data_IF_931246122190
#
_entry.id   IF_931246122190
#
_cell.length_a   1.000
_cell.length_b   1.000
_cell.length_c   1.000
_cell.angle_alpha   90.00
_cell.angle_beta   90.00
_cell.angle_gamma   90.00
#
_symmetry.space_group_name_H-M   'P 1'
#
loop_
_entity.id
_entity.type
_entity.pdbx_description
1 polymer ?
#
# COMPACT_ATOMS: atom_id res chain seq x y z
N UNK A 1 10.30 -0.88 -4.07
CA UNK A 1 8.73 -0.65 -3.79
C UNK A 1 9.53 0.57 -2.64
N UNK A 2 8.83 1.53 -3.02
CA UNK A 2 8.56 2.56 -2.05
C UNK A 2 7.84 2.79 -0.58
N UNK A 3 6.42 1.93 -0.59
CA UNK A 3 5.67 2.40 0.61
C UNK A 3 5.20 0.55 0.75
N UNK A 4 5.59 -0.47 0.43
CA UNK A 4 5.63 -1.70 0.43
C UNK A 4 3.89 -1.98 1.05
N UNK A 5 2.80 -1.40 0.38
CA UNK A 5 1.47 -1.46 0.40
C UNK A 5 0.79 -2.40 -0.96
N UNK A 6 -0.15 -3.26 -0.72
CA UNK A 6 -0.83 -3.92 -2.06
C UNK A 6 -1.51 -3.01 -2.91
N UNK A 7 -1.99 -1.71 -2.76
CA UNK A 7 -3.34 -1.06 -3.14
C UNK A 7 -2.58 0.31 -3.01
N UNK A 8 -1.96 0.98 -3.87
CA UNK A 8 -1.84 2.58 -3.75
C UNK A 8 -2.16 3.42 -5.27
N UNK A 9 -3.10 4.60 -4.79
CA UNK A 9 -3.48 5.24 -6.15
C UNK A 9 -3.44 7.00 -5.35
N UNK A 10 -3.49 7.71 -6.44
CA UNK A 10 -3.54 9.51 -6.12
C UNK A 10 -5.07 9.84 -6.12
N UNK A 11 -4.97 11.05 -5.37
CA UNK A 11 -6.08 12.06 -5.25
C UNK A 11 -6.84 12.20 -6.79
N UNK A 12 -6.49 12.04 -7.88
CA UNK A 12 -7.53 12.03 -8.90
C UNK A 12 -8.51 10.78 -9.03
N UNK A 13 -7.79 9.48 -8.59
CA UNK A 13 -8.58 8.34 -8.15
C UNK A 13 -9.62 8.44 -7.21
N UNK A 14 -8.76 8.85 -6.03
CA UNK A 14 -9.31 9.20 -4.91
C UNK A 14 -11.02 10.30 -4.94
N UNK A 15 -10.85 11.08 -5.95
CA UNK A 15 -11.94 11.93 -6.15
C UNK A 15 -12.99 11.23 -6.89
N UNK A 16 -12.48 10.17 -7.53
CA UNK A 16 -13.79 9.20 -8.58
C UNK A 16 -14.39 7.72 -7.73
N UNK A 17 -13.70 7.48 -6.44
CA UNK A 17 -14.58 6.89 -5.43
C UNK A 17 -15.90 7.82 -4.69
N UNK A 18 -16.54 6.91 -4.47
CA UNK A 18 -17.81 7.43 -3.85
C UNK A 18 -17.35 7.45 -2.06
N UNK A 19 -18.03 8.29 -1.52
CA UNK A 19 -16.91 9.04 -0.01
C UNK A 19 -16.64 7.78 0.77
N UNK A 20 -18.36 7.19 0.94
CA UNK A 20 -17.80 5.88 1.89
C UNK A 20 -16.84 4.69 1.73
N UNK A 21 -16.14 4.99 0.18
CA UNK A 21 -14.59 4.49 0.05
C UNK A 21 -13.57 5.10 0.22
N UNK A 22 -13.68 5.85 -0.23
CA UNK A 22 -12.46 7.46 -0.23
C UNK A 22 -11.92 7.67 1.30
N UNK A 23 -13.24 7.03 2.50
CA UNK A 23 -12.59 7.27 3.80
C UNK A 23 -12.54 6.49 4.19
N UNK A 24 -11.95 5.37 3.22
CA UNK A 24 -11.47 3.90 3.92
C UNK A 24 -9.93 3.74 3.59
N UNK A 25 -9.18 4.62 2.34
CA UNK A 25 -8.37 5.54 1.91
C UNK A 25 -7.30 6.19 3.20
N UNK A 26 -6.01 5.90 3.24
CA UNK A 26 -5.03 6.63 4.06
C UNK A 26 -4.56 7.35 2.96
N UNK A 27 -4.62 8.77 3.31
CA UNK A 27 -3.51 9.82 2.95
C UNK A 27 -2.21 9.59 3.46
N UNK A 28 -0.86 8.60 2.67
CA UNK A 28 0.31 8.42 2.97
C UNK A 28 2.02 9.51 2.36
N UNK A 29 1.18 10.07 1.21
CA UNK A 29 2.32 11.16 0.93
C UNK A 29 1.46 12.20 0.14
N UNK A 30 2.75 12.93 -0.25
CA UNK A 30 2.29 13.69 -0.86
C UNK A 30 3.54 14.23 -1.87
N UNK A 31 3.75 14.09 -3.24
CA UNK A 31 4.82 13.58 -3.93
C UNK A 31 4.85 14.83 -5.61
N UNK A 32 5.85 14.59 -5.49
CA UNK A 32 6.08 15.71 -7.51
C UNK A 32 6.55 14.78 -8.04
N UNK A 33 6.57 13.95 -9.33
CA UNK A 33 7.22 13.13 -9.70
C UNK A 33 7.90 13.84 -10.80
N UNK A 34 9.07 13.23 -10.79
CA UNK A 34 9.74 13.77 -11.94
C UNK A 34 9.29 14.37 -13.30
N UNK A 35 9.05 14.84 -14.14
CA UNK A 35 8.90 15.16 -15.07
C UNK A 35 7.36 15.47 -15.13
N UNK A 36 6.91 15.79 -14.13
CA UNK A 36 4.83 16.19 -13.79
C UNK A 36 5.33 17.49 -13.14
N UNK A 37 4.79 18.34 -14.15
CA UNK A 37 4.50 19.84 -13.44
C UNK A 37 3.37 19.49 -12.25
N UNK A 38 2.39 18.63 -11.87
CA UNK A 38 1.47 18.23 -10.51
C UNK A 38 2.41 17.32 -9.53
N UNK A 39 1.65 18.17 -8.66
CA UNK A 39 1.70 17.35 -7.08
C UNK A 39 0.34 16.42 -6.57
N UNK A 40 1.10 15.48 -6.46
CA UNK A 40 -0.41 14.41 -6.34
C UNK A 40 -0.17 14.29 -4.58
N UNK A 41 -1.61 13.47 -4.25
CA UNK A 41 -1.49 13.27 -2.94
C UNK A 41 -1.99 11.54 -3.53
N UNK A 42 -0.48 10.57 -2.43
CA UNK A 42 -0.91 9.26 -2.64
C UNK A 42 -1.47 8.96 -1.33
N UNK A 43 -2.62 7.98 -1.70
CA UNK A 43 -3.35 6.87 -0.52
C UNK A 43 -3.21 5.56 -1.07
N UNK A 44 -3.53 4.94 0.42
CA UNK A 44 -3.79 3.24 0.49
C UNK A 44 -4.39 2.98 1.12
N UNK A 45 -5.21 1.56 0.43
CA UNK A 45 -5.49 1.48 1.16
C UNK A 45 -5.10 0.04 2.29
N UNK A 46 -5.04 -0.06 3.16
CA UNK A 46 -4.22 -0.38 5.01
C UNK A 46 -4.86 -2.10 4.50
N UNK A 47 -3.80 -3.08 4.58
CA UNK A 47 -4.60 -4.26 4.10
C UNK A 47 -3.13 -5.30 4.45
N UNK A 48 -2.91 -6.04 5.51
CA UNK A 48 -2.12 -6.74 5.56
C UNK A 48 -2.63 -8.57 5.06
N UNK A 49 -1.72 -8.88 3.83
CA UNK A 49 -2.50 -9.97 3.16
C UNK A 49 -1.74 -11.42 3.89
N UNK A 50 -0.68 -11.58 5.27
CA UNK A 50 -0.16 -11.66 6.06
C UNK A 50 -1.28 -13.07 5.99
N UNK A 51 -2.40 -11.96 7.14
CA UNK A 51 -3.48 -12.77 7.71
C UNK A 51 -4.60 -13.45 7.06
N UNK A 52 -4.62 -13.50 6.21
CA UNK A 52 -5.41 -14.30 5.61
C UNK A 52 -4.54 -15.28 5.31
N UNK A 53 -3.25 -16.20 5.67
CA UNK A 53 -2.95 -17.53 5.55
C UNK A 53 -2.67 -17.97 4.43
N UNK A 54 -1.62 -18.59 4.11
CA UNK A 54 -1.53 -19.71 2.78
C UNK A 54 -3.15 -20.67 2.83
N UNK A 55 -3.96 -20.14 1.81
CA UNK A 55 -4.74 -20.95 1.19
C UNK A 55 -4.26 -22.39 1.16
N UNK A 56 -4.89 -23.48 1.31
CA UNK A 56 -4.59 -24.90 1.00
C UNK A 56 -4.79 -25.15 -0.23
N UNK A 57 -3.88 -25.47 -1.68
CA UNK A 57 -4.36 -25.68 -2.84
C UNK A 57 -5.45 -26.98 -2.44
N UNK A 58 -6.80 -26.67 -3.10
CA UNK A 58 -8.10 -26.87 -3.19
C UNK A 58 -7.77 -28.24 -4.15
N UNK A 59 -8.41 -29.28 -3.98
CA UNK A 59 -8.47 -30.30 -5.27
C UNK A 59 -9.25 -29.82 -6.66
N UNK A 60 -9.00 -30.56 -7.92
CA UNK A 60 -9.76 -30.00 -8.87
C UNK A 60 -11.31 -29.69 -8.85
N UNK A 61 -11.78 -30.33 -7.80
CA UNK A 61 -13.41 -30.39 -7.52
C UNK A 61 -13.64 -28.34 -7.01
N UNK A 62 -12.47 -28.37 -5.89
CA UNK A 62 -12.82 -27.23 -5.47
C UNK A 62 -12.19 -26.24 -6.41
N UNK A 63 -11.58 -26.42 -7.08
CA UNK A 63 -11.28 -25.52 -8.39
C UNK A 63 -12.87 -25.29 -9.21
N UNK A 64 -13.12 -25.64 -9.24
CA UNK A 64 -14.50 -25.71 -10.45
C UNK A 64 -15.64 -24.67 -9.41
N UNK A 65 -15.43 -25.12 -7.98
CA UNK A 65 -16.68 -24.39 -7.17
C UNK A 65 -16.02 -23.25 -6.99
N UNK A 66 -14.52 -22.76 -6.54
CA UNK A 66 -14.53 -21.44 -6.11
C UNK A 66 -14.46 -20.83 -7.82
N UNK A 67 -13.99 -21.01 -8.99
CA UNK A 67 -14.59 -20.36 -10.05
C UNK A 67 -15.73 -19.75 -10.00
N UNK A 68 -16.81 -20.95 -9.79
CA UNK A 68 -18.37 -20.60 -9.89
C UNK A 68 -18.35 -19.17 -8.55
N UNK A 69 -18.44 -19.47 -7.70
CA UNK A 69 -18.28 -18.52 -7.00
C UNK A 69 -17.51 -17.07 -6.90
N UNK A 70 -16.50 -16.82 -7.43
CA UNK A 70 -15.69 -16.37 -7.83
C UNK A 70 -16.81 -15.26 -9.31
N UNK A 71 -17.49 -15.79 -10.10
CA UNK A 71 -18.11 -15.46 -11.07
C UNK A 71 -19.27 -14.92 -10.71
N UNK A 72 -20.06 -15.41 -10.14
CA UNK A 72 -21.44 -14.58 -9.15
C UNK A 72 -21.08 -13.55 -7.76
N UNK A 73 -19.80 -13.53 -7.55
CA UNK A 73 -19.62 -12.28 -6.51
C UNK A 73 -19.16 -11.69 -7.07
N UNK A 74 -18.44 -11.80 -8.63
CA UNK A 74 -18.03 -10.87 -10.03
C UNK A 74 -19.47 -9.92 -9.95
N UNK A 75 -20.57 -10.58 -10.40
CA UNK A 75 -21.97 -10.40 -10.68
C UNK A 75 -23.02 -9.16 -10.09
N UNK A 76 -22.54 -10.23 -9.01
CA UNK A 76 -23.00 -9.36 -7.86
C UNK A 76 -22.60 -7.93 -7.45
N UNK A 77 -21.20 -7.71 -7.51
CA UNK A 77 -20.20 -6.38 -7.35
C UNK A 77 -20.31 -5.66 -8.52
N UNK A 78 -21.08 -6.10 -9.74
CA UNK A 78 -21.56 -5.12 -10.96
C UNK A 78 -22.97 -4.75 -10.77
N UNK A 79 -23.74 -4.97 -9.88
CA UNK A 79 -24.72 -4.25 -9.59
C UNK A 79 -24.95 -2.96 -9.09
N UNK A 80 -25.46 -1.83 -9.24
CA UNK A 80 -26.21 -0.67 -9.49
C UNK A 80 -26.60 -0.75 -7.84
N UNK A 81 -26.82 -1.72 -6.98
CA UNK A 81 -27.45 -1.28 -5.72
C UNK A 81 -26.48 -1.90 -4.84
N UNK A 82 -25.19 -2.06 -5.38
CA UNK A 82 -24.14 -2.66 -4.67
C UNK A 82 -22.87 -1.95 -3.97
N UNK A 83 -23.18 -1.58 -2.53
CA UNK A 83 -22.61 -0.63 -1.82
C UNK A 83 -21.15 -0.84 -1.78
N UNK A 84 -19.85 -0.44 -2.50
CA UNK A 84 -18.66 -0.99 -2.21
C UNK A 84 -18.20 -0.74 -0.81
N UNK A 85 -18.42 0.41 0.37
CA UNK A 85 -18.37 0.62 0.91
C UNK A 85 -18.39 -0.60 2.42
N UNK A 86 -19.68 -1.10 1.84
CA UNK A 86 -19.86 -2.25 3.01
C UNK A 86 -19.27 -3.23 3.20
N UNK A 87 -18.39 -3.34 2.19
CA UNK A 87 -17.13 -4.60 2.08
C UNK A 87 -16.08 -4.48 2.96
N UNK A 88 -15.60 -3.42 3.45
CA UNK A 88 -14.84 -2.88 4.26
C UNK A 88 -15.20 -3.38 6.02
N UNK A 89 -16.94 -3.71 6.04
CA UNK A 89 -17.44 -3.80 7.69
C UNK A 89 -18.05 -5.19 7.35
N UNK A 90 -18.10 -6.42 6.40
CA UNK A 90 -19.30 -7.08 6.00
C UNK A 90 -18.02 -8.22 5.78
N UNK A 91 -17.11 -8.01 4.64
CA UNK A 91 -16.08 -9.02 4.01
C UNK A 91 -15.22 -9.26 5.18
N UNK A 92 -15.49 -10.60 5.65
CA UNK A 92 -14.51 -11.19 6.80
C UNK A 92 -12.75 -11.22 6.81
N UNK A 93 -12.82 -11.01 5.20
CA UNK A 93 -11.40 -11.01 4.96
C UNK A 93 -10.74 -9.80 4.99
N UNK A 94 -11.13 -8.77 4.65
CA UNK A 94 -11.39 -7.78 4.75
C UNK A 94 -10.68 -7.11 6.13
N UNK A 95 -11.87 -7.75 6.85
CA UNK A 95 -12.03 -7.45 8.02
C UNK A 95 -10.81 -7.72 9.18
N UNK A 96 -10.11 -9.06 8.64
CA UNK A 96 -8.96 -9.73 9.12
C UNK A 96 -7.91 -9.20 8.88
N UNK A 97 -7.77 -8.25 7.60
CA UNK A 97 -6.65 -8.13 7.28
C UNK A 97 -6.39 -6.43 7.20
N UNK A 98 -7.37 -6.13 8.23
CA UNK A 98 -6.94 -4.61 8.84
C UNK A 98 -7.41 -5.11 10.04
N UNK A 99 -7.36 -5.82 10.59
CA UNK A 99 -7.40 -5.79 12.33
C UNK A 99 -6.28 -4.89 12.88
N UNK A 100 -5.21 -5.13 12.68
CA UNK A 100 -3.94 -4.20 13.01
C UNK A 100 -4.16 -2.54 12.98
N UNK A 101 -4.80 -2.53 12.08
CA UNK A 101 -4.87 -1.03 11.80
C UNK A 101 -6.33 -0.44 12.98
N UNK A 102 -6.07 0.46 13.72
CA UNK A 102 -6.91 0.56 15.01
C UNK A 102 -7.29 2.25 14.24
N UNK A 103 -8.06 2.57 14.94
CA UNK A 103 -8.33 4.34 14.61
C UNK A 103 -7.24 4.89 15.54
N UNK A 104 -6.68 4.75 16.65
CA UNK A 104 -5.49 5.30 17.53
C UNK A 104 -4.44 5.22 16.17
N UNK A 105 -3.88 4.10 16.02
CA UNK A 105 -2.97 4.17 14.41
C UNK A 105 -3.44 4.94 13.71
N UNK A 106 -4.54 5.49 13.01
CA UNK A 106 -4.77 6.31 11.64
C UNK A 106 -4.80 7.81 12.44
N UNK A 107 -5.27 8.41 13.41
CA UNK A 107 -5.52 9.41 14.05
C UNK A 107 -3.38 9.93 14.48
N UNK A 108 -2.84 9.06 15.00
CA UNK A 108 -1.38 9.19 15.46
C UNK A 108 -0.66 9.34 13.91
N UNK A 109 -1.15 8.44 13.09
CA UNK A 109 -0.31 8.66 12.07
C UNK A 109 -0.39 10.35 11.00
N UNK A 110 -2.24 10.42 10.92
CA UNK A 110 -2.64 11.71 10.61
C UNK A 110 -1.57 12.97 11.36
N UNK A 111 -1.93 12.74 12.44
CA UNK A 111 -1.22 13.96 13.10
C UNK A 111 0.34 13.74 12.81
N UNK A 112 1.28 13.05 12.55
CA UNK A 112 2.11 12.47 12.22
C UNK A 112 2.23 13.41 10.74
N UNK A 113 1.60 13.29 9.95
CA UNK A 113 1.65 13.38 8.55
C UNK A 113 1.39 15.12 8.48
N UNK A 114 0.43 15.55 8.92
CA UNK A 114 0.05 17.00 8.96
C UNK A 114 1.61 17.71 9.40
N UNK A 115 2.02 17.36 10.59
CA UNK A 115 3.36 17.83 11.00
C UNK A 115 4.76 17.27 9.86
N UNK A 116 4.75 16.32 9.04
CA UNK A 116 5.83 16.36 7.91
C UNK A 116 5.14 17.33 7.17
N UNK A 117 4.04 17.80 6.51
CA UNK A 117 3.74 18.37 5.86
C UNK A 117 4.13 19.68 6.03
N UNK A 118 3.91 20.43 7.27
CA UNK A 118 4.16 21.72 7.70
C UNK A 118 6.06 22.01 8.16
N UNK A 119 6.75 20.85 8.05
CA UNK A 119 8.00 20.75 8.01
C UNK A 119 8.55 20.55 9.79
N UNK A 120 7.66 19.98 10.18
CA UNK A 120 7.92 20.11 12.03
C UNK A 120 8.30 18.93 12.19
N UNK A 121 9.26 18.00 10.84
CA UNK A 121 10.13 16.77 10.99
C UNK A 121 10.11 16.16 12.44
N UNK A 122 10.94 16.80 13.71
CA UNK A 122 11.14 16.60 14.69
C UNK A 122 9.87 15.94 15.23
N UNK A 123 8.83 16.79 15.37
CA UNK A 123 7.43 16.43 16.39
C UNK A 123 6.84 14.83 15.09
N UNK A 124 6.83 15.04 14.07
CA UNK A 124 6.52 14.47 12.76
C UNK A 124 7.13 12.89 13.41
N UNK A 125 8.67 13.00 13.48
CA UNK A 125 9.22 11.73 13.94
C UNK A 125 8.55 10.81 15.28
N UNK A 126 8.59 11.97 16.11
CA UNK A 126 8.29 11.18 17.79
C UNK A 126 6.97 10.87 17.39
N UNK A 127 6.03 11.54 16.53
CA UNK A 127 4.59 10.94 16.40
C UNK A 127 4.51 9.39 15.72
N UNK A 128 5.32 9.23 14.14
CA UNK A 128 5.75 8.34 13.62
C UNK A 128 5.95 6.73 14.49
N UNK A 129 7.21 7.81 15.61
CA UNK A 129 7.84 6.30 16.15
C UNK A 129 6.48 5.88 17.20
N UNK A 130 5.67 6.77 18.03
CA UNK A 130 4.68 6.33 18.31
C UNK A 130 4.17 5.45 18.33
N UNK A 131 3.42 5.84 17.00
CA UNK A 131 2.53 4.89 15.89
C UNK A 131 2.93 3.65 15.48
N UNK A 132 3.76 3.06 15.83
CA UNK A 132 4.69 1.67 15.53
C UNK A 132 4.31 0.95 16.90
N UNK A 133 5.09 1.85 17.94
CA UNK A 133 4.35 1.32 19.85
C UNK A 133 3.36 1.31 20.04
N UNK A 134 2.67 1.95 19.63
CA UNK A 134 0.91 2.66 20.42
C UNK A 134 -0.14 1.13 20.19
N UNK A 135 -0.57 0.69 18.58
CA UNK A 135 -1.36 0.40 18.59
C UNK A 135 -0.86 -1.47 18.46
N UNK A 136 -0.40 -1.71 19.56
CA UNK A 136 -0.07 -3.37 19.48
C UNK A 136 1.02 -3.92 18.40
N UNK A 137 1.00 -3.13 17.67
CA UNK A 137 1.78 -3.99 16.25
C UNK A 137 3.51 -4.12 16.47
N UNK A 138 4.09 -3.53 17.24
CA UNK A 138 5.49 -3.70 17.51
C UNK A 138 5.62 -4.89 18.19
N UNK A 139 4.30 -5.63 18.98
CA UNK A 139 4.56 -6.59 20.15
C UNK A 139 3.85 -8.04 19.35
N UNK A 140 2.92 -7.63 18.56
CA UNK A 140 2.19 -8.74 17.73
C UNK A 140 2.68 -8.84 16.06
N UNK A 141 3.57 -7.80 15.07
CA UNK A 141 4.14 -8.31 14.22
C UNK A 141 5.78 -7.99 14.41
N UNK A 142 6.12 -8.21 15.59
CA UNK A 142 7.58 -8.24 16.06
C UNK A 142 8.52 -7.10 15.10
N UNK A 143 8.21 -5.87 15.50
CA UNK A 143 8.50 -4.35 15.75
C UNK A 143 8.99 -3.83 13.96
N UNK A 144 8.09 -4.40 13.19
CA UNK A 144 7.96 -4.16 11.90
C UNK A 144 6.86 -2.88 11.13
N UNK A 145 8.14 -1.59 11.49
CA UNK A 145 6.85 -0.37 10.56
C UNK A 145 5.93 -0.83 9.79
N UNK A 146 4.98 0.23 9.55
CA UNK A 146 4.41 0.10 8.32
C UNK A 146 5.01 0.51 7.20
N UNK A 147 4.54 0.48 5.86
CA UNK A 147 5.63 0.34 4.69
C UNK A 147 5.41 2.21 4.22
N UNK A 148 4.31 2.28 4.76
CA UNK A 148 4.25 3.85 4.52
C UNK A 148 4.86 5.15 5.48
N UNK A 149 5.13 4.52 7.00
CA UNK A 149 5.68 5.58 7.82
C UNK A 149 7.18 5.20 7.96
N UNK A 150 7.32 4.07 7.22
CA UNK A 150 9.04 3.88 7.11
C UNK A 150 9.45 4.43 5.57
N UNK A 151 8.94 4.79 5.04
CA UNK A 151 9.17 5.84 3.66
C UNK A 151 9.47 6.69 4.48
N UNK A 152 8.44 7.61 5.17
CA UNK A 152 8.44 8.96 5.49
C UNK A 152 9.81 8.78 6.65
N UNK A 153 9.60 8.22 7.52
CA UNK A 153 10.97 8.39 8.03
C UNK A 153 12.44 8.30 7.60
N UNK A 154 11.94 7.17 6.65
CA UNK A 154 13.48 7.06 5.64
C UNK A 154 14.21 8.75 5.02
N UNK A 155 13.05 8.96 3.98
CA UNK A 155 13.17 10.39 3.43
C UNK A 155 13.49 11.33 4.96
N UNK A 156 12.84 11.14 6.03
CA UNK A 156 13.39 12.58 6.99
C UNK A 156 14.68 12.23 7.66
N UNK A 157 14.98 11.08 7.84
CA UNK A 157 16.20 10.52 7.97
C UNK A 157 17.76 10.95 7.08
N UNK A 158 17.04 10.88 5.74
CA UNK A 158 18.12 11.53 4.71
C UNK A 158 18.33 12.71 4.55
N UNK A 159 17.48 13.59 5.17
CA UNK A 159 18.01 15.36 5.49
C UNK A 159 18.15 15.18 6.74
N UNK A 160 18.85 14.49 7.83
CA UNK A 160 19.17 14.59 9.26
C UNK A 160 17.76 15.15 9.89
N UNK A 161 16.35 14.68 9.66
CA UNK A 161 15.45 15.06 10.33
C UNK A 161 14.73 16.05 10.55
N UNK A 162 15.45 17.39 10.00
CA UNK A 162 14.97 18.21 9.44
C UNK A 162 14.57 18.85 8.03
N UNK A 163 13.68 19.69 7.79
CA UNK A 163 12.79 19.82 6.73
C UNK A 163 13.75 20.86 5.53
N UNK A 164 13.96 20.50 4.77
CA UNK A 164 15.12 21.30 3.40
C UNK A 164 14.25 22.81 3.95
N UNK A 165 15.26 24.07 4.10
CA UNK A 165 14.83 25.27 3.60
C UNK A 165 14.11 25.62 2.15
N UNK A 166 12.61 26.37 2.54
CA UNK A 166 11.41 25.93 1.72
C UNK A 166 10.65 25.13 1.25
N UNK A 167 10.69 23.91 2.12
CA UNK A 167 9.75 22.88 2.27
C UNK A 167 8.16 23.46 1.74
N UNK A 168 8.02 22.48 0.99
CA UNK A 168 6.20 22.91 0.29
C UNK A 168 5.21 21.99 0.94
N UNK A 169 5.77 20.95 1.66
CA UNK A 169 4.66 19.81 2.21
C UNK A 169 5.14 18.84 1.16
N UNK A 170 5.84 18.55 0.11
CA UNK A 170 5.76 17.83 -0.95
C UNK A 170 7.50 17.05 -1.09
N UNK A 171 7.02 16.08 -1.02
CA UNK A 171 8.65 14.88 -1.87
C UNK A 171 8.89 15.79 -3.34
N UNK A 172 9.89 15.27 -3.80
CA UNK A 172 10.48 14.73 -5.18
C UNK A 172 10.52 12.75 -4.97
N UNK A 173 9.54 12.70 -6.10
CA UNK A 173 9.61 10.79 -6.31
C UNK A 173 10.59 10.83 -7.69
N UNK A 174 11.56 10.03 -8.02
CA UNK A 174 12.33 10.00 -9.29
C UNK A 174 11.11 9.29 -9.89
N UNK A 175 11.37 9.65 -11.16
CA UNK A 175 10.85 9.01 -12.47
C UNK A 175 11.09 7.43 -12.49
N UNK A 176 9.72 6.69 -12.38
CA UNK A 176 10.48 5.17 -12.47
C UNK A 176 11.15 4.64 -13.61
N UNK A 177 11.11 5.37 -14.85
CA UNK A 177 12.76 5.42 -15.51
C UNK A 177 13.88 5.06 -15.32
N UNK A 178 14.12 6.78 -14.14
CA UNK A 178 15.32 7.14 -13.99
C UNK A 178 15.59 5.88 -13.00
N UNK A 179 15.11 5.69 -12.23
CA UNK A 179 15.31 4.78 -10.95
C UNK A 179 15.53 3.09 -12.04
N UNK A 180 15.09 2.64 -12.69
CA UNK A 180 15.40 1.58 -14.08
C UNK A 180 16.57 1.74 -14.53
N UNK A 181 17.07 3.26 -15.15
CA UNK A 181 18.57 3.19 -15.32
C UNK A 181 19.73 3.71 -14.41
N UNK A 182 19.41 4.10 -13.27
CA UNK A 182 20.19 3.76 -12.23
C UNK A 182 20.75 2.46 -11.56
N UNK A 183 19.70 1.49 -11.55
CA UNK A 183 19.53 0.46 -11.60
C UNK A 183 20.52 -0.67 -12.35
N UNK A 184 21.07 -0.24 -13.49
CA UNK A 184 21.87 -0.91 -14.28
C UNK A 184 21.49 -1.69 -15.06
N UNK A 185 19.73 -1.90 -15.57
CA UNK A 185 19.23 -1.97 -16.73
C UNK A 185 19.10 -0.93 -17.98
N UNK A 186 20.65 -1.30 -18.46
CA UNK A 186 20.82 -0.88 -19.92
C UNK A 186 19.89 -1.40 -21.07
N UNK A 187 19.12 -0.42 -21.51
CA UNK A 187 18.40 -0.42 -22.49
C UNK A 187 18.82 -1.05 -24.02
N UNK A 188 18.73 -2.46 -23.62
CA UNK A 188 19.45 -3.17 -24.56
C UNK A 188 19.38 -4.35 -24.67
N UNK A 189 18.58 -5.73 -24.00
CA UNK A 189 17.94 -6.35 -24.40
C UNK A 189 16.31 -7.08 -23.40
N UNK A 190 15.34 -6.80 -24.38
CA UNK A 190 14.25 -7.48 -23.48
C UNK A 190 14.49 -8.75 -24.13
N UNK A 191 14.50 -9.84 -22.70
CA UNK A 191 14.63 -11.18 -23.54
C UNK A 191 13.04 -11.81 -23.88
N UNK A 192 12.58 -12.13 -25.26
CA UNK A 192 11.88 -12.38 -25.71
C UNK A 192 10.92 -13.16 -24.56
N UNK A 193 9.59 -12.65 -23.93
CA UNK A 193 9.12 -13.78 -23.60
C UNK A 193 8.90 -14.83 -24.49
N UNK A 194 9.49 -15.63 -24.37
CA UNK A 194 8.96 -17.01 -24.49
C UNK A 194 8.28 -17.74 -23.39
N UNK A 195 6.82 -18.78 -24.48
CA UNK A 195 6.01 -19.36 -23.30
C UNK A 195 6.91 -20.34 -22.47
N UNK A 196 6.40 -20.25 -20.86
CA UNK A 196 7.04 -20.71 -19.72
C UNK A 196 6.51 -22.52 -20.12
N UNK A 197 7.58 -23.36 -20.82
CA UNK A 197 7.25 -24.84 -20.85
C UNK A 197 7.36 -24.61 -19.05
N UNK A 198 6.34 -25.81 -19.16
CA UNK A 198 5.94 -26.68 -18.05
C UNK A 198 7.19 -27.40 -17.26
N UNK A 199 7.45 -27.35 -15.62
CA UNK A 199 8.04 -28.04 -14.71
C UNK A 199 7.23 -29.81 -15.15
N UNK A 200 7.75 -30.31 -15.62
CA UNK A 200 7.54 -31.81 -15.77
C UNK A 200 8.73 -32.62 -15.12
N UNK A 201 8.62 -33.66 -14.59
CA UNK A 201 10.10 -34.28 -14.52
C UNK A 201 10.60 -34.18 -13.18
N UNK A 202 10.26 -34.22 -11.33
CA UNK A 202 11.09 -35.28 -10.80
C UNK A 202 10.31 -36.53 -10.19
N UNK A 203 9.65 -37.63 -10.44
CA UNK A 203 9.74 -38.84 -10.14
C UNK A 203 10.25 -39.87 -10.99
N UNK A 204 11.69 -40.13 -10.15
CA UNK A 204 11.59 -41.92 -10.70
C UNK A 204 12.74 -41.66 -10.06
N UNK A 205 12.99 -42.37 -9.23
CA UNK A 205 14.38 -43.70 -8.35
C UNK A 205 14.47 -43.63 -6.92
#
# INVERSE_FOLDING_TARGET
>A
MHYCVPILYTDTVNTLLTEGVAEQGRRIDKVRIEGSADVHEVYCFDLDEVELGRGSAGGGRDRIRHRFEARRKKAERWSDDYIMAEMFDRDTDIMKMRAQYTAEFFNEFRSAFLNYEAGEWAVAKSLLSQSMYTGGTVFELGGIADGPSASLMRHMEEHGWEAPAGWSGCRALPDAISSLQEAGFAAGHLPSLSPRRACRESCES
#
